data_IF_884818394857
#
_entry.id   IF_884818394857
#
_cell.length_a   1.000
_cell.length_b   1.000
_cell.length_c   1.000
_cell.angle_alpha   90.00
_cell.angle_beta   90.00
_cell.angle_gamma   90.00
#
_symmetry.space_group_name_H-M   'P 1'
#
loop_
_entity.id
_entity.type
_entity.pdbx_description
1 polymer ?
#
# COMPACT_ATOMS: atom_id res chain seq x y z
N UNK A 1 -5.50 29.23 16.80
CA UNK A 1 -4.25 29.92 17.20
C UNK A 1 -3.17 29.56 16.69
N UNK A 2 -2.79 30.29 15.19
CA UNK A 2 -2.28 29.78 14.66
C UNK A 2 -0.57 30.02 15.00
N UNK A 3 0.13 28.58 15.42
CA UNK A 3 0.90 29.17 16.03
C UNK A 3 2.17 29.14 14.60
N UNK A 4 2.61 30.18 13.91
CA UNK A 4 3.06 30.13 12.76
C UNK A 4 4.74 29.55 13.51
N UNK A 5 5.37 28.42 12.58
CA UNK A 5 6.31 27.90 13.00
C UNK A 5 7.61 29.23 12.65
N UNK A 6 8.44 29.65 14.01
CA UNK A 6 9.40 30.34 14.06
C UNK A 6 10.58 29.74 13.93
N UNK A 7 11.08 29.42 12.72
CA UNK A 7 12.10 28.90 12.26
C UNK A 7 13.26 29.56 12.40
N UNK A 8 14.94 29.44 12.91
CA UNK A 8 15.96 30.24 12.18
C UNK A 8 16.11 30.21 11.12
N UNK A 9 17.01 31.20 10.37
CA UNK A 9 17.12 31.06 9.40
C UNK A 9 17.50 29.57 8.22
N UNK A 10 16.91 29.09 7.34
CA UNK A 10 17.62 27.83 7.19
C UNK A 10 18.79 27.25 6.64
N UNK A 11 19.53 28.69 5.61
CA UNK A 11 20.80 28.75 5.83
C UNK A 11 21.69 28.47 6.80
N UNK A 12 21.10 29.22 7.82
CA UNK A 12 22.14 28.88 9.30
C UNK A 12 21.84 27.40 9.70
N UNK A 13 20.54 27.27 9.51
CA UNK A 13 20.63 25.92 10.03
C UNK A 13 21.51 24.61 9.03
N UNK A 14 21.30 24.82 7.84
CA UNK A 14 22.13 23.88 6.93
C UNK A 14 23.87 24.28 7.23
N UNK A 15 24.22 25.48 7.27
CA UNK A 15 25.70 25.89 7.61
C UNK A 15 25.75 24.70 9.07
N UNK A 16 24.91 25.06 9.68
CA UNK A 16 25.41 24.50 11.39
C UNK A 16 25.32 22.82 11.04
N UNK A 17 24.19 22.18 10.24
CA UNK A 17 24.37 20.42 10.11
C UNK A 17 25.60 20.19 9.50
N UNK A 18 26.66 21.09 7.83
CA UNK A 18 27.55 20.77 7.71
C UNK A 18 28.59 20.85 8.51
N UNK A 19 28.77 21.57 9.43
CA UNK A 19 29.36 22.35 10.13
C UNK A 19 29.37 20.85 11.03
N UNK A 20 28.72 20.47 11.58
CA UNK A 20 28.90 19.88 12.70
C UNK A 20 28.94 18.00 12.31
N UNK A 21 29.00 17.99 10.58
CA UNK A 21 29.28 16.72 10.41
C UNK A 21 30.85 16.50 10.28
N UNK A 22 31.47 17.44 9.94
CA UNK A 22 32.57 17.58 9.18
C UNK A 22 33.44 18.32 10.27
N UNK A 23 33.10 18.57 11.74
CA UNK A 23 33.94 19.64 12.53
C UNK A 23 34.70 20.77 12.26
N UNK A 24 34.58 21.06 10.50
CA UNK A 24 35.51 21.57 10.07
C UNK A 24 34.61 22.84 9.35
N UNK A 25 35.04 24.45 9.20
CA UNK A 25 34.24 24.84 8.59
C UNK A 25 34.82 25.21 7.13
N UNK A 26 36.03 25.02 6.95
CA UNK A 26 36.59 24.72 5.38
C UNK A 26 35.64 23.64 4.44
N UNK A 27 35.87 22.47 5.34
CA UNK A 27 34.94 21.75 4.60
C UNK A 27 33.32 21.50 4.20
N UNK A 28 32.76 22.78 5.66
CA UNK A 28 31.43 22.77 5.67
C UNK A 28 30.92 23.59 4.18
N UNK A 29 32.37 24.79 3.99
CA UNK A 29 32.30 26.02 2.74
C UNK A 29 31.83 24.89 1.63
N UNK A 30 33.59 23.97 1.49
CA UNK A 30 33.34 23.48 0.24
C UNK A 30 31.83 22.74 0.10
N UNK A 31 32.04 22.12 0.79
CA UNK A 31 30.58 21.28 0.42
C UNK A 31 29.21 22.22 0.20
N UNK A 32 28.85 23.18 0.34
CA UNK A 32 27.99 24.33 0.49
C UNK A 32 28.34 25.21 -0.65
N UNK A 33 29.40 25.22 -1.45
CA UNK A 33 29.66 25.90 -2.39
C UNK A 33 30.03 27.63 -1.66
N UNK A 34 30.37 27.69 -0.39
CA UNK A 34 30.49 28.76 -0.39
C UNK A 34 31.69 29.36 0.29
N UNK A 35 31.98 30.36 1.40
CA UNK A 35 32.81 30.54 1.60
C UNK A 35 33.31 30.24 3.07
N UNK A 36 34.25 30.07 3.30
CA UNK A 36 34.10 29.71 4.80
C UNK A 36 34.07 30.95 6.05
N UNK A 37 34.12 32.06 5.46
CA UNK A 37 34.12 33.51 6.50
C UNK A 37 32.14 33.29 6.44
N UNK A 38 31.46 32.99 5.33
CA UNK A 38 29.89 32.83 5.20
C UNK A 38 29.89 31.89 5.77
N UNK A 39 30.21 30.42 6.05
CA UNK A 39 29.82 29.28 7.30
C UNK A 39 30.25 30.10 8.37
N UNK A 40 30.94 30.19 8.84
CA UNK A 40 30.88 30.80 10.29
C UNK A 40 29.89 32.32 10.68
N UNK A 41 29.72 33.33 9.89
CA UNK A 41 28.70 34.24 9.55
C UNK A 41 27.07 33.64 9.89
N UNK A 42 27.29 32.47 9.37
CA UNK A 42 25.74 31.32 9.53
C UNK A 42 25.50 30.86 10.49
N UNK A 43 26.45 30.81 10.99
CA UNK A 43 26.72 30.03 12.30
C UNK A 43 26.30 31.06 13.89
N UNK A 44 27.27 32.05 13.87
CA UNK A 44 26.87 32.86 14.67
C UNK A 44 25.52 33.44 14.20
N UNK A 45 24.99 33.76 13.34
CA UNK A 45 23.54 34.55 13.39
C UNK A 45 22.88 33.55 14.08
N UNK A 46 23.13 31.96 14.33
CA UNK A 46 22.17 30.66 14.60
C UNK A 46 22.37 30.79 16.21
N UNK A 47 23.69 31.18 16.59
CA UNK A 47 24.19 31.29 17.95
C UNK A 47 23.36 31.96 18.45
N UNK A 48 23.59 33.33 17.79
CA UNK A 48 22.85 34.80 18.53
C UNK A 48 21.32 34.32 19.00
N UNK A 49 20.79 33.64 17.47
CA UNK A 49 19.29 33.43 17.22
C UNK A 49 18.96 32.17 18.77
N UNK A 50 19.49 31.58 19.33
CA UNK A 50 19.70 30.35 19.92
C UNK A 50 19.63 31.26 21.39
N UNK A 51 20.97 31.85 21.59
CA UNK A 51 21.37 32.52 22.44
C UNK A 51 22.56 31.55 23.39
N UNK A 52 23.12 30.76 23.18
CA UNK A 52 24.05 29.77 22.95
C UNK A 52 25.01 29.22 21.72
N UNK A 53 26.51 29.17 22.55
CA UNK A 53 27.09 28.47 21.15
C UNK A 53 26.72 27.23 21.26
N UNK A 54 27.16 27.20 19.97
CA UNK A 54 26.89 25.46 19.03
C UNK A 54 27.89 24.73 18.77
N UNK A 55 29.52 25.72 18.40
CA UNK A 55 30.69 24.77 18.75
C UNK A 55 31.84 25.43 20.14
N UNK A 56 32.79 24.79 20.20
CA UNK A 56 33.63 24.87 20.80
C UNK A 56 35.19 24.97 20.68
N UNK A 57 35.98 25.65 20.30
CA UNK A 57 36.95 25.50 19.98
C UNK A 57 38.32 24.94 20.77
N UNK A 58 39.16 24.13 20.39
CA UNK A 58 39.63 23.52 21.37
C UNK A 58 41.48 23.00 20.75
N UNK A 59 42.41 23.00 21.03
CA UNK A 59 43.87 22.44 20.31
C UNK A 59 43.47 21.37 19.60
N UNK A 60 42.72 20.81 19.67
CA UNK A 60 42.51 19.50 18.87
C UNK A 60 41.50 19.26 17.91
N UNK A 61 40.71 20.72 17.68
CA UNK A 61 40.26 21.16 16.43
C UNK A 61 38.85 21.73 16.89
N UNK A 62 37.46 21.70 16.25
CA UNK A 62 36.17 22.07 16.60
C UNK A 62 35.33 20.68 17.00
N UNK A 63 34.90 20.94 18.50
CA UNK A 63 33.85 20.29 19.18
C UNK A 63 32.24 20.89 18.96
N UNK A 64 30.94 19.82 19.20
CA UNK A 64 30.02 20.27 19.38
C UNK A 64 29.82 20.75 20.94
N UNK A 65 29.04 21.47 21.16
CA UNK A 65 28.59 22.19 22.67
C UNK A 65 27.77 21.13 22.90
N UNK A 66 27.53 20.73 23.94
CA UNK A 66 26.10 19.78 24.39
C UNK A 66 25.15 19.71 23.94
N UNK A 67 24.41 21.04 23.94
CA UNK A 67 23.30 21.97 23.23
C UNK A 67 22.96 21.28 21.69
N UNK A 68 24.26 21.96 20.89
CA UNK A 68 24.71 21.27 19.61
C UNK A 68 24.24 19.74 19.45
N UNK A 69 24.54 19.32 20.31
CA UNK A 69 24.72 17.20 20.46
C UNK A 69 23.19 16.94 20.65
N UNK A 70 22.56 17.39 21.27
CA UNK A 70 21.11 17.18 21.68
C UNK A 70 20.16 17.36 20.17
N UNK A 71 20.51 18.30 19.61
CA UNK A 71 19.48 19.41 18.42
C UNK A 71 20.00 18.55 17.35
N UNK A 72 21.40 17.87 16.78
CA UNK A 72 21.57 17.44 15.85
C UNK A 72 20.77 16.43 15.32
N UNK A 73 20.41 15.54 15.85
CA UNK A 73 19.93 14.02 15.16
C UNK A 73 18.80 14.42 14.83
N UNK A 74 17.81 15.61 15.93
CA UNK A 74 16.52 15.91 14.79
C UNK A 74 16.79 17.00 13.95
N UNK A 75 17.58 17.97 13.90
CA UNK A 75 17.90 18.90 12.79
C UNK A 75 18.43 17.90 11.17
N UNK A 76 18.90 17.04 11.97
CA UNK A 76 19.34 15.53 10.65
C UNK A 76 17.97 15.14 9.92
N UNK A 77 17.63 14.41 10.77
CA UNK A 77 15.85 13.89 10.52
C UNK A 77 15.52 14.73 9.54
N UNK A 78 15.24 16.31 10.16
CA UNK A 78 14.72 17.35 9.27
C UNK A 78 15.10 17.77 7.87
N UNK A 79 16.57 17.36 7.98
CA UNK A 79 16.69 17.84 6.25
C UNK A 79 16.88 16.44 5.47
N UNK A 80 16.68 15.38 5.91
CA UNK A 80 16.66 14.40 5.22
C UNK A 80 15.08 13.82 4.99
N UNK A 81 14.27 14.81 5.62
CA UNK A 81 12.77 15.07 4.87
C UNK A 81 12.40 15.74 3.95
N UNK A 82 13.55 17.20 4.06
CA UNK A 82 13.85 17.83 2.99
C UNK A 82 14.22 17.59 1.81
N UNK A 83 15.47 16.90 2.22
CA UNK A 83 15.75 16.27 0.96
C UNK A 83 14.93 15.45 -0.12
N UNK A 84 13.96 14.48 0.44
CA UNK A 84 12.92 13.99 0.23
C UNK A 84 11.86 14.33 0.01
N UNK A 85 11.93 15.19 0.03
CA UNK A 85 10.82 16.52 -0.18
C UNK A 85 10.91 17.27 -1.79
N UNK A 86 12.19 17.56 -1.76
CA UNK A 86 12.66 17.84 -2.87
C UNK A 86 13.11 16.96 -3.70
N UNK A 87 13.22 16.12 -3.72
CA UNK A 87 13.38 14.86 -4.79
C UNK A 87 12.05 14.40 -5.33
N UNK A 88 10.64 14.63 -4.40
CA UNK A 88 8.97 14.33 -4.71
C UNK A 88 9.19 15.55 -5.87
N UNK A 89 9.48 16.81 -5.34
CA UNK A 89 9.58 17.67 -6.55
C UNK A 89 9.84 17.50 -7.80
N UNK A 90 11.37 16.57 -7.71
CA UNK A 90 11.85 16.84 -9.21
C UNK A 90 11.06 15.62 -9.94
N UNK A 91 10.88 14.92 -8.88
CA UNK A 91 10.63 13.53 -9.52
C UNK A 91 9.26 13.72 -10.44
N UNK A 92 8.23 14.59 -10.04
CA UNK A 92 6.92 14.75 -9.93
C UNK A 92 7.48 15.61 -11.48
N UNK A 93 8.26 16.16 -11.64
CA UNK A 93 8.44 17.14 -12.87
C UNK A 93 9.22 16.30 -13.95
N UNK A 94 9.68 15.01 -13.91
CA UNK A 94 9.99 13.99 -14.56
C UNK A 94 9.27 13.16 -14.74
N UNK A 95 8.23 12.80 -14.28
CA UNK A 95 6.71 11.77 -14.77
C UNK A 95 7.37 10.29 -14.51
N UNK A 96 8.88 10.24 -13.71
CA UNK A 96 8.97 9.06 -13.95
C UNK A 96 8.79 8.22 -12.28
N UNK A 97 7.97 8.68 -11.65
CA UNK A 97 7.04 8.18 -10.21
C UNK A 97 6.05 8.31 -10.22
N UNK A 98 5.40 7.32 -9.94
CA UNK A 98 3.90 6.58 -10.05
C UNK A 98 3.86 5.51 -8.28
N UNK A 99 3.06 6.51 -7.57
CA UNK A 99 2.72 6.38 -5.85
C UNK A 99 1.14 5.95 -6.01
N UNK A 100 1.33 4.97 -5.80
CA UNK A 100 -0.20 4.17 -5.82
C UNK A 100 -0.63 3.73 -4.10
N UNK A 101 -1.39 3.62 -3.66
CA UNK A 101 -2.40 2.96 -2.72
C UNK A 101 -3.11 1.74 -3.26
N UNK A 102 -3.42 0.37 -2.01
CA UNK A 102 -4.41 -0.02 -2.57
C UNK A 102 -4.40 -0.74 -1.25
N UNK A 103 -5.75 -2.04 -1.59
CA UNK A 103 -5.89 -2.62 -0.41
C UNK A 103 -5.34 -3.67 -0.03
N UNK A 104 -4.64 -4.26 0.96
CA UNK A 104 -3.43 -4.91 1.09
C UNK A 104 -3.38 -6.41 0.74
N UNK A 105 -4.71 -7.23 0.72
CA UNK A 105 -5.18 -8.38 0.40
C UNK A 105 -4.81 -8.23 -1.43
N UNK A 106 -5.86 -7.23 -2.30
CA UNK A 106 -5.28 -6.94 -3.37
C UNK A 106 -4.10 -6.51 -3.98
N UNK A 107 -3.71 -5.96 -3.11
CA UNK A 107 -2.18 -5.87 -3.47
C UNK A 107 -0.77 -6.91 -3.99
N UNK A 108 -1.31 -7.69 -2.41
CA UNK A 108 -0.92 -9.03 -2.60
C UNK A 108 -0.45 -10.14 -3.54
N UNK A 109 -2.14 -10.13 -3.77
CA UNK A 109 -2.80 -11.76 -4.34
C UNK A 109 -2.88 -10.72 -5.54
N UNK A 110 -3.59 -9.95 -6.15
CA UNK A 110 -3.73 -9.80 -7.67
C UNK A 110 -2.70 -8.23 -8.55
N UNK A 111 -2.08 -7.90 -7.96
CA UNK A 111 -1.56 -6.36 -8.35
C UNK A 111 -0.24 -6.85 -8.45
N UNK A 112 0.81 -6.85 -7.32
CA UNK A 112 2.21 -7.63 -7.26
C UNK A 112 2.76 -8.93 -8.48
N UNK A 113 1.64 -9.35 -8.27
CA UNK A 113 1.75 -10.99 -9.44
C UNK A 113 2.15 -10.35 -10.73
N UNK A 114 1.01 -9.33 -11.12
CA UNK A 114 0.82 -8.75 -12.65
C UNK A 114 2.06 -7.18 -12.72
N UNK A 115 2.28 -6.67 -11.88
CA UNK A 115 3.04 -5.36 -11.58
C UNK A 115 4.11 -5.91 -12.61
N UNK A 116 5.40 -6.87 -13.02
CA UNK A 116 6.70 -6.94 -13.76
C UNK A 116 6.13 -6.72 -14.80
N UNK A 117 4.53 -7.28 -15.70
CA UNK A 117 4.23 -7.37 -16.74
C UNK A 117 4.12 -4.99 -17.44
N UNK A 118 3.75 -4.53 -16.37
CA UNK A 118 3.75 -3.04 -16.02
C UNK A 118 5.29 -2.42 -16.45
N UNK A 119 6.39 -2.71 -15.87
CA UNK A 119 7.61 -2.52 -15.66
C UNK A 119 8.04 -2.92 -17.06
N UNK A 120 7.77 -3.84 -17.19
CA UNK A 120 8.66 -4.57 -18.54
C UNK A 120 8.17 -3.35 -20.06
N UNK A 121 6.82 -2.87 -19.89
CA UNK A 121 6.32 -2.26 -21.00
C UNK A 121 6.21 -0.84 -20.31
N UNK A 122 7.08 -0.26 -19.46
CA UNK A 122 7.20 1.45 -18.87
C UNK A 122 8.38 1.04 -18.00
N UNK A 123 9.50 0.83 -18.44
CA UNK A 123 10.91 1.10 -17.30
C UNK A 123 11.14 2.08 -17.46
N UNK A 124 10.68 3.24 -17.64
CA UNK A 124 11.21 4.47 -16.99
C UNK A 124 9.96 5.23 -16.12
N UNK A 125 9.27 4.11 -15.95
CA UNK A 125 8.32 4.71 -14.41
C UNK A 125 8.55 3.83 -13.07
N UNK A 126 9.22 4.61 -12.54
CA UNK A 126 9.27 3.81 -10.98
C UNK A 126 7.95 3.74 -10.31
N UNK A 127 7.34 2.68 -9.70
CA UNK A 127 6.27 2.32 -9.09
C UNK A 127 6.47 2.09 -7.89
N UNK A 128 5.84 3.29 -6.54
CA UNK A 128 5.82 3.30 -5.37
C UNK A 128 4.15 2.41 -4.75
N UNK A 129 4.59 1.20 -4.19
CA UNK A 129 3.27 1.23 -4.07
C UNK A 129 3.33 0.67 -2.13
N UNK A 130 2.18 1.29 -1.60
CA UNK A 130 1.99 1.42 -0.60
C UNK A 130 0.76 0.63 -0.16
N UNK A 131 0.34 -0.52 0.71
CA UNK A 131 -0.43 -1.65 0.76
C UNK A 131 -1.26 -0.95 2.29
N UNK A 132 -2.25 -0.17 1.90
CA UNK A 132 -3.25 0.61 3.13
C UNK A 132 -4.93 0.58 2.71
N UNK A 133 -5.83 0.47 3.78
CA UNK A 133 -6.75 0.06 3.76
C UNK A 133 -7.62 1.85 3.75
N UNK A 134 -6.82 2.53 4.36
CA UNK A 134 -7.30 4.03 5.20
C UNK A 134 -7.74 5.11 3.78
N UNK A 135 -8.62 5.69 3.67
CA UNK A 135 -8.86 6.66 2.67
C UNK A 135 -8.11 7.97 2.33
N UNK A 136 -7.45 7.94 1.02
CA UNK A 136 -6.42 8.44 0.70
C UNK A 136 -7.17 9.99 0.54
N UNK A 137 -6.38 11.09 1.30
CA UNK A 137 -6.32 12.18 1.37
C UNK A 137 -5.39 13.06 0.46
N UNK A 138 -5.78 13.20 -0.86
CA UNK A 138 -4.89 13.45 -2.55
C UNK A 138 -4.71 14.82 -1.74
N UNK A 139 -5.22 15.62 -1.02
CA UNK A 139 -4.91 17.07 -1.04
C UNK A 139 -3.21 16.94 -0.32
N UNK A 140 -3.50 16.35 0.82
CA UNK A 140 -2.03 16.09 1.28
C UNK A 140 -0.99 14.80 1.26
N UNK A 141 -1.29 14.07 0.90
CA UNK A 141 -0.63 12.90 0.06
C UNK A 141 -0.04 12.90 -1.25
N UNK A 142 1.09 12.20 -1.27
CA UNK A 142 1.89 12.08 -2.74
C UNK A 142 1.11 11.26 -3.54
N UNK A 143 0.26 10.64 -3.16
CA UNK A 143 -0.63 9.55 -4.16
C UNK A 143 -1.08 10.08 -5.26
N UNK A 144 -0.73 9.11 -5.75
CA UNK A 144 -1.46 9.60 -7.77
C UNK A 144 -2.28 8.93 -8.16
N UNK A 145 -2.68 7.93 -7.41
CA UNK A 145 -3.78 6.82 -7.76
C UNK A 145 -4.10 5.79 -6.70
N UNK A 146 -4.97 5.75 -6.35
CA UNK A 146 -5.66 4.98 -5.07
C UNK A 146 -6.42 3.23 -6.10
N UNK A 147 -5.98 2.45 -5.54
CA UNK A 147 -6.96 1.30 -6.04
C UNK A 147 -7.80 1.38 -4.47
N UNK A 148 -9.19 1.08 -4.48
CA UNK A 148 -10.11 0.76 -3.59
C UNK A 148 -11.13 -0.39 -4.10
N UNK A 149 -11.47 -1.02 -2.78
CA UNK A 149 -12.83 -2.08 -3.00
C UNK A 149 -13.57 -1.60 -2.50
N UNK A 150 -15.07 -1.29 -2.50
CA UNK A 150 -16.49 -0.64 -1.76
C UNK A 150 -17.48 -0.56 -3.24
N UNK A 151 -18.12 0.60 -2.75
CA UNK A 151 -19.57 0.69 -3.82
C UNK A 151 -18.96 1.56 -4.95
N UNK A 152 -17.62 2.22 -5.63
CA UNK A 152 -17.45 2.67 -6.30
C UNK A 152 -18.29 4.57 -6.26
N UNK A 153 -18.63 4.93 -5.05
CA UNK A 153 -18.71 6.24 -4.69
C UNK A 153 -18.05 7.44 -3.80
N UNK A 154 -17.08 7.55 -4.79
CA UNK A 154 -15.59 8.73 -4.83
C UNK A 154 -16.15 10.02 -5.04
N UNK A 155 -16.91 10.78 -4.04
CA UNK A 155 -17.16 12.07 -4.20
C UNK A 155 -15.42 12.84 -4.70
N UNK A 156 -15.89 13.70 -5.75
CA UNK A 156 -15.01 14.38 -6.61
C UNK A 156 -13.87 13.83 -7.12
N UNK A 157 -13.52 12.54 -7.19
CA UNK A 157 -12.63 11.78 -7.77
C UNK A 157 -13.06 11.15 -9.10
N UNK A 158 -11.80 10.97 -10.05
CA UNK A 158 -12.53 10.34 -11.06
C UNK A 158 -11.98 8.97 -10.55
N UNK A 159 -13.73 7.80 -10.90
CA UNK A 159 -13.44 6.63 -10.49
C UNK A 159 -13.24 5.44 -11.94
N UNK A 160 -13.04 4.93 -12.25
CA UNK A 160 -12.57 3.44 -13.03
C UNK A 160 -12.88 2.44 -12.59
N UNK A 161 -13.97 1.49 -12.52
CA UNK A 161 -14.04 -0.08 -12.65
C UNK A 161 -13.60 -0.69 -13.01
N UNK A 162 -12.70 -1.38 -12.22
CA UNK A 162 -11.79 -2.60 -12.71
C UNK A 162 -12.67 -3.74 -12.65
N UNK A 163 -12.63 -4.58 -11.74
CA UNK A 163 -12.66 -5.78 -11.52
C UNK A 163 -14.40 -6.15 -10.99
N UNK A 164 -15.21 -7.04 -11.02
CA UNK A 164 -16.42 -7.51 -9.97
C UNK A 164 -15.94 -8.19 -9.09
N UNK A 165 -16.11 -8.55 -8.31
CA UNK A 165 -16.35 -9.33 -7.20
C UNK A 165 -17.26 -10.90 -6.65
N UNK A 166 -16.83 -12.23 -6.83
CA UNK A 166 -17.87 -13.04 -6.19
C UNK A 166 -17.31 -13.70 -4.94
N UNK A 167 -17.37 -14.12 -4.30
CA UNK A 167 -17.16 -15.35 -3.14
C UNK A 167 -17.54 -16.83 -3.53
N UNK A 168 -16.36 -17.80 -3.05
CA UNK A 168 -16.37 -18.93 -3.19
C UNK A 168 -15.83 -19.83 -2.16
N UNK A 169 -16.37 -21.22 -1.85
CA UNK A 169 -15.38 -21.74 -0.94
C UNK A 169 -14.57 -21.93 -1.33
N UNK A 170 -13.11 -22.31 -1.06
CA UNK A 170 -11.72 -22.95 -1.36
C UNK A 170 -10.81 -23.57 -0.56
N UNK A 171 -10.19 -24.80 -0.57
CA UNK A 171 -9.42 -25.29 0.33
C UNK A 171 -8.29 -26.05 -0.41
N UNK A 172 -7.46 -26.55 0.52
CA UNK A 172 -6.64 -27.31 -0.36
C UNK A 172 -6.67 -28.62 -0.85
N UNK A 173 -5.32 -28.91 -2.12
CA UNK A 173 -6.44 -30.47 -2.71
C UNK A 173 -5.93 -31.82 -1.87
N UNK A 174 -4.90 -31.24 -0.64
CA UNK A 174 -4.44 -32.27 -0.11
C UNK A 174 -5.83 -32.67 1.01
N UNK A 175 -6.14 -31.85 1.24
CA UNK A 175 -7.41 -31.59 2.60
C UNK A 175 -8.82 -32.23 1.91
N UNK A 176 -9.30 -31.29 0.84
CA UNK A 176 -9.96 -32.21 0.15
C UNK A 176 -9.87 -33.91 0.07
N UNK A 177 -8.42 -34.11 -0.64
CA UNK A 177 -8.48 -35.98 -0.31
C UNK A 177 -8.63 -36.34 0.60
N UNK A 178 -8.30 -35.65 1.74
CA UNK A 178 -8.47 -36.33 3.69
C UNK A 178 -9.65 -36.35 3.61
N UNK A 179 -10.48 -35.32 3.33
CA UNK A 179 -11.93 -35.19 4.06
C UNK A 179 -12.80 -34.73 2.57
N UNK A 180 -13.35 -35.51 1.52
CA UNK A 180 -13.69 -34.62 0.41
C UNK A 180 -15.05 -34.24 0.67
N UNK A 181 -15.62 -32.88 0.18
CA UNK A 181 -16.55 -32.04 -0.04
C UNK A 181 -17.52 -32.52 -1.23
N UNK A 182 -18.21 -32.95 -1.26
CA UNK A 182 -19.17 -33.10 -2.38
C UNK A 182 -20.65 -32.28 -2.49
N UNK A 183 -20.82 -31.81 -1.63
CA UNK A 183 -22.24 -30.62 -1.33
C UNK A 183 -21.70 -29.93 -0.08
N UNK A 184 -23.07 -28.07 0.18
CA UNK A 184 -22.30 -27.92 1.40
C UNK A 184 -22.59 -28.06 2.20
N UNK A 185 -23.61 -29.44 2.37
CA UNK A 185 -23.67 -30.01 4.05
C UNK A 185 -22.37 -30.52 4.73
N UNK A 186 -21.61 -31.24 3.64
CA UNK A 186 -20.31 -31.44 3.86
C UNK A 186 -19.05 -30.63 4.90
N UNK A 187 -19.44 -29.82 4.41
CA UNK A 187 -18.79 -28.42 5.11
C UNK A 187 -18.74 -28.63 6.74
N UNK A 188 -19.75 -29.17 7.32
CA UNK A 188 -20.07 -29.59 8.83
C UNK A 188 -18.77 -30.06 9.11
N UNK A 189 -17.98 -30.92 8.46
CA UNK A 189 -16.92 -31.65 8.89
C UNK A 189 -15.10 -31.07 9.14
N UNK A 190 -15.51 -29.80 8.59
CA UNK A 190 -14.20 -28.85 8.28
C UNK A 190 -14.27 -27.73 9.23
N UNK A 191 -12.92 -27.35 9.76
CA UNK A 191 -12.60 -26.07 9.96
C UNK A 191 -13.31 -24.84 9.05
N UNK A 192 -13.92 -23.87 9.41
CA UNK A 192 -14.38 -23.01 8.75
C UNK A 192 -13.46 -21.44 8.56
N UNK A 193 -12.67 -21.52 7.69
CA UNK A 193 -11.87 -20.22 8.05
C UNK A 193 -12.90 -18.55 7.66
N UNK A 194 -12.84 -17.50 8.87
CA UNK A 194 -13.54 -16.38 8.79
C UNK A 194 -12.46 -14.86 7.80
N UNK A 195 -13.00 -14.80 7.07
CA UNK A 195 -12.55 -13.48 6.74
C UNK A 195 -13.40 -12.41 6.97
N UNK A 196 -12.33 -11.47 8.23
CA UNK A 196 -12.79 -10.41 9.54
C UNK A 196 -12.49 -8.84 8.74
N UNK A 197 -11.83 -8.82 7.53
CA UNK A 197 -11.56 -8.07 7.09
C UNK A 197 -12.39 -6.75 6.80
N UNK A 198 -12.01 -5.47 7.55
CA UNK A 198 -12.73 -4.35 7.77
C UNK A 198 -14.06 -3.56 6.79
N UNK A 199 -14.37 -4.25 6.08
CA UNK A 199 -14.88 -4.30 4.85
C UNK A 199 -16.30 -3.71 4.89
N UNK A 200 -17.28 -2.51 4.95
CA UNK A 200 -18.31 -2.82 5.25
C UNK A 200 -19.28 -3.01 3.96
N UNK A 201 -18.66 -4.40 3.72
CA UNK A 201 -19.90 -5.07 2.69
C UNK A 201 -21.13 -6.15 3.25
N UNK A 202 -22.19 -5.13 3.58
CA UNK A 202 -23.44 -6.36 3.74
C UNK A 202 -23.47 -6.92 2.71
N UNK A 203 -23.58 -6.81 1.04
CA UNK A 203 -23.60 -7.90 0.05
C UNK A 203 -22.75 -9.22 0.13
N UNK A 204 -21.47 -9.14 1.01
CA UNK A 204 -20.95 -10.18 1.17
C UNK A 204 -20.77 -11.09 1.95
N UNK A 205 -20.96 -12.08 2.23
CA UNK A 205 -22.12 -13.22 2.83
C UNK A 205 -20.71 -13.58 3.56
N UNK A 206 -21.03 -13.79 5.35
CA UNK A 206 -20.07 -15.05 6.05
C UNK A 206 -20.79 -16.48 5.42
N UNK A 207 -19.84 -16.90 6.75
CA UNK A 207 -20.40 -18.80 6.38
C UNK A 207 -21.52 -18.61 7.21
N UNK A 208 -21.99 -18.50 7.15
CA UNK A 208 -23.65 -18.27 8.49
C UNK A 208 -24.75 -18.29 7.69
N UNK A 209 -24.52 -16.54 6.76
CA UNK A 209 -25.13 -16.60 5.16
C UNK A 209 -25.17 -17.25 4.33
N UNK A 210 -24.10 -17.39 3.96
CA UNK A 210 -23.70 -18.88 2.81
C UNK A 210 -24.26 -19.76 2.79
N UNK A 211 -23.91 -20.53 3.86
CA UNK A 211 -24.67 -21.95 4.81
C UNK A 211 -26.22 -21.90 4.37
N UNK A 212 -27.00 -21.04 5.09
CA UNK A 212 -28.47 -20.92 5.05
C UNK A 212 -29.31 -20.63 3.81
N UNK A 213 -28.44 -19.87 3.01
CA UNK A 213 -28.64 -19.35 1.60
C UNK A 213 -29.20 -20.89 0.93
N UNK A 214 -28.11 -22.17 0.99
CA UNK A 214 -28.01 -23.29 0.33
C UNK A 214 -29.17 -24.33 1.59
N UNK A 215 -29.50 -23.93 2.50
CA UNK A 215 -30.41 -25.26 2.98
C UNK A 215 -29.81 -25.87 4.20
N UNK A 216 -28.65 -25.16 4.16
CA UNK A 216 -27.38 -25.93 5.42
C UNK A 216 -27.76 -25.03 7.04
N UNK A 217 -28.37 -26.06 7.54
CA UNK A 217 -28.69 -25.44 8.88
C UNK A 217 -28.33 -26.55 10.50
N UNK A 218 -28.51 -26.22 11.76
CA UNK A 218 -28.21 -27.31 12.58
C UNK A 218 -26.43 -26.97 12.85
N UNK A 219 -25.88 -26.05 12.64
CA UNK A 219 -24.30 -26.57 13.20
C UNK A 219 -23.95 -24.68 12.98
N UNK A 220 -23.00 -24.87 14.25
CA UNK A 220 -22.77 -23.48 14.67
C UNK A 220 -21.49 -22.86 13.23
N UNK A 221 -21.80 -22.21 12.56
CA UNK A 221 -20.96 -21.96 11.01
C UNK A 221 -20.31 -20.72 11.90
N UNK A 222 -20.24 -20.41 13.01
CA UNK A 222 -19.16 -19.00 13.40
C UNK A 222 -18.23 -19.67 14.17
N UNK A 223 -17.89 -20.87 14.21
CA UNK A 223 -16.84 -21.04 15.08
C UNK A 223 -15.70 -21.55 13.82
N UNK A 224 -14.66 -21.00 14.45
CA UNK A 224 -13.21 -21.48 13.48
C UNK A 224 -12.53 -20.05 13.41
N UNK A 225 -10.92 -19.75 13.24
CA UNK A 225 -10.34 -19.08 12.99
C UNK A 225 -10.84 -17.76 12.62
N UNK A 226 -10.49 -16.20 12.91
CA UNK A 226 -10.85 -15.57 12.21
C UNK A 226 -9.91 -14.54 11.38
N UNK A 227 -9.49 -13.86 10.84
CA UNK A 227 -8.75 -12.86 10.57
C UNK A 227 -9.01 -11.55 10.15
N UNK A 228 -8.17 -10.78 9.75
CA UNK A 228 -8.57 -9.47 9.27
C UNK A 228 -8.23 -8.89 7.98
N UNK A 229 -7.12 -9.69 7.30
CA UNK A 229 -6.64 -9.88 5.65
C UNK A 229 -7.48 -11.13 5.04
N UNK A 230 -8.10 -10.79 3.82
CA UNK A 230 -8.45 -11.79 3.32
C UNK A 230 -7.36 -12.48 2.49
N UNK A 231 -5.88 -12.08 2.13
CA UNK A 231 -5.17 -12.76 2.15
C UNK A 231 -4.39 -13.86 2.89
N UNK A 232 -4.50 -13.58 4.55
CA UNK A 232 -3.97 -14.52 5.44
C UNK A 232 -5.02 -15.57 5.62
N UNK A 233 -7.04 -15.45 5.48
CA UNK A 233 -7.55 -16.66 4.96
C UNK A 233 -7.21 -17.06 3.72
N UNK A 234 -6.80 -16.88 2.80
CA UNK A 234 -6.76 -17.53 1.47
C UNK A 234 -5.39 -18.51 2.32
N UNK A 235 -4.31 -17.66 2.50
CA UNK A 235 -2.66 -18.44 3.22
C UNK A 235 -3.66 -19.71 4.39
N UNK A 236 -4.34 -19.55 5.07
CA UNK A 236 -4.82 -20.50 6.20
C UNK A 236 -5.12 -21.95 5.47
N UNK A 237 -6.06 -21.60 3.81
CA UNK A 237 -6.72 -22.72 3.18
C UNK A 237 -5.60 -23.38 2.58
N UNK A 238 -4.40 -22.52 2.02
CA UNK A 238 -3.49 -22.86 1.13
C UNK A 238 -2.96 -23.88 2.09
N UNK A 239 -2.73 -23.58 3.05
CA UNK A 239 -1.74 -24.61 4.11
C UNK A 239 -2.70 -25.76 5.30
N UNK A 240 -3.68 -25.79 4.38
CA UNK A 240 -4.84 -26.95 4.58
C UNK A 240 -5.14 -26.97 5.90
N UNK A 241 -5.75 -25.51 6.60
CA UNK A 241 -6.16 -25.72 7.88
C UNK A 241 -7.38 -25.61 8.30
N UNK A 242 -8.22 -25.59 6.92
CA UNK A 242 -9.87 -25.48 6.69
C UNK A 242 -10.07 -24.73 5.45
N UNK A 243 -11.84 -24.54 5.02
CA UNK A 243 -12.12 -23.94 3.95
C UNK A 243 -12.64 -22.50 4.05
N UNK A 244 -11.62 -21.71 3.28
CA UNK A 244 -12.27 -20.44 3.34
C UNK A 244 -13.49 -20.35 2.20
N UNK A 245 -14.55 -18.70 3.02
CA UNK A 245 -14.93 -18.01 2.21
C UNK A 245 -14.45 -17.21 1.88
N UNK A 246 -14.11 -17.53 0.17
CA UNK A 246 -13.21 -16.26 -0.56
C UNK A 246 -13.58 -15.47 -1.45
N UNK A 247 -12.55 -14.44 -1.46
CA UNK A 247 -12.81 -13.68 -2.48
C UNK A 247 -12.45 -14.40 -3.55
N UNK A 248 -13.16 -14.18 -4.90
CA UNK A 248 -12.70 -15.04 -6.23
C UNK A 248 -11.62 -14.39 -6.84
N UNK A 249 -11.59 -13.31 -7.29
CA UNK A 249 -10.48 -12.67 -7.80
C UNK A 249 -9.23 -12.60 -6.97
N UNK A 250 -8.93 -12.71 -5.39
CA UNK A 250 -8.15 -12.94 -4.63
C UNK A 250 -7.26 -14.36 -4.78
N UNK A 251 -8.39 -15.36 -4.94
CA UNK A 251 -8.36 -16.82 -5.03
C UNK A 251 -7.80 -17.08 -6.30
N UNK A 252 -7.94 -16.62 -7.57
CA UNK A 252 -7.94 -17.20 -8.64
C UNK A 252 -6.78 -17.78 -9.39
N UNK A 253 -5.52 -17.03 -8.67
CA UNK A 253 -3.94 -17.50 -9.59
C UNK A 253 -3.76 -18.66 -8.70
N UNK A 254 -4.19 -18.90 -7.12
CA UNK A 254 -4.22 -20.40 -6.42
C UNK A 254 -4.78 -21.35 -7.12
N UNK A 255 -6.48 -21.02 -7.67
CA UNK A 255 -7.34 -21.63 -8.24
C UNK A 255 -6.59 -22.22 -9.34
N UNK A 256 -5.86 -21.47 -10.37
CA UNK A 256 -5.54 -21.45 -12.00
C UNK A 256 -3.98 -22.50 -11.64
N UNK A 257 -3.05 -22.13 -10.79
CA UNK A 257 -2.63 -23.20 -9.67
C UNK A 257 -2.40 -24.36 -9.38
N UNK A 258 -3.71 -25.12 -9.60
CA UNK A 258 -4.18 -26.20 -8.87
C UNK A 258 -3.68 -25.89 -6.99
N UNK A 259 -3.61 -24.90 -6.26
CA UNK A 259 -2.71 -24.84 -4.92
C UNK A 259 -4.20 -24.99 -4.35
N UNK A 260 -4.92 -24.46 -4.89
CA UNK A 260 -6.61 -24.40 -4.16
C UNK A 260 -7.66 -25.06 -5.12
N UNK A 261 -8.60 -25.57 -4.82
CA UNK A 261 -9.78 -26.21 -5.43
C UNK A 261 -11.08 -25.29 -4.83
N UNK A 262 -11.96 -25.19 -5.69
CA UNK A 262 -12.99 -25.53 -5.16
C UNK A 262 -14.00 -26.32 -5.04
N UNK A 263 -14.23 -26.55 -4.11
CA UNK A 263 -14.89 -28.40 -3.34
C UNK A 263 -16.44 -27.94 -3.75
N UNK A 264 -17.09 -26.74 -3.79
CA UNK A 264 -18.44 -26.53 -3.89
C UNK A 264 -18.67 -25.41 -5.31
N UNK A 265 -18.59 -25.49 -6.62
CA UNK A 265 -18.68 -25.00 -7.61
C UNK A 265 -19.26 -23.83 -7.45
N UNK A 266 -19.76 -22.95 -6.30
CA UNK A 266 -21.45 -22.09 -6.52
C UNK A 266 -20.23 -20.73 -5.82
N UNK A 267 -20.67 -19.73 -6.51
CA UNK A 267 -20.34 -18.64 -6.19
C UNK A 267 -21.48 -17.64 -6.07
N UNK A 268 -21.05 -16.55 -5.50
CA UNK A 268 -22.38 -15.56 -4.81
C UNK A 268 -21.30 -14.45 -4.96
N UNK A 269 -22.26 -13.45 -6.27
CA UNK A 269 -22.02 -12.02 -6.33
C UNK A 269 -22.28 -10.91 -5.32
N UNK A 270 -20.99 -10.20 -5.26
CA UNK A 270 -20.88 -9.31 -4.15
C UNK A 270 -21.20 -7.74 -4.85
N UNK A 271 -21.91 -6.52 -4.12
CA UNK A 271 -22.25 -5.70 -4.97
C UNK A 271 -20.72 -4.62 -4.76
N UNK A 272 -19.92 -4.87 -4.28
CA UNK A 272 -18.51 -4.46 -3.77
C UNK A 272 -17.98 -4.97 -4.88
N UNK A 273 -17.09 -3.70 -6.00
CA UNK A 273 -16.16 -4.24 -6.74
C UNK A 273 -14.67 -3.30 -6.21
N UNK A 274 -13.92 -3.38 -7.21
CA UNK A 274 -12.19 -2.77 -7.15
C UNK A 274 -12.43 -1.34 -8.29
N UNK A 275 -11.76 -0.51 -7.83
CA UNK A 275 -11.93 0.79 -8.20
C UNK A 275 -10.76 1.08 -8.46
N UNK A 276 -10.30 1.75 -9.80
CA UNK A 276 -9.33 2.98 -9.96
C UNK A 276 -9.53 4.47 -9.53
N UNK A 277 -9.08 5.08 -8.29
CA UNK A 277 -9.39 6.48 -8.36
C UNK A 277 -8.01 7.46 -8.15
N UNK A 278 -8.76 8.77 -9.03
CA UNK A 278 -7.97 9.39 -8.32
C UNK A 278 -8.36 10.85 -8.65
N UNK A 279 -7.25 12.30 -8.29
CA UNK A 279 -7.85 13.41 -8.70
C UNK A 279 -7.92 13.70 -10.34
N UNK A 280 -9.13 14.37 -10.66
CA UNK A 280 -8.69 14.82 -12.14
C UNK A 280 -7.39 15.60 -12.55
N UNK A 281 -6.73 16.28 -11.92
CA UNK A 281 -5.13 16.71 -12.22
C UNK A 281 -4.36 15.55 -11.99
N UNK A 282 -4.26 14.68 -11.27
CA UNK A 282 -3.76 13.13 -11.36
C UNK A 282 -3.78 12.70 -12.91
N UNK A 283 -4.72 12.49 -13.37
CA UNK A 283 -5.41 11.87 -14.12
C UNK A 283 -4.66 11.93 -15.54
N UNK A 284 -4.06 13.52 -15.49
CA UNK A 284 -3.38 14.43 -17.14
C UNK A 284 -2.05 13.35 -17.03
N UNK A 285 -1.41 12.90 -15.68
CA UNK A 285 0.21 12.71 -15.32
C UNK A 285 0.29 11.68 -16.67
N UNK A 286 1.50 11.42 -16.85
CA UNK A 286 1.75 10.19 -18.50
C UNK A 286 1.85 9.23 -17.66
N UNK A 287 2.15 9.24 -16.53
CA UNK A 287 2.37 7.77 -15.35
C UNK A 287 0.94 7.50 -15.22
N UNK A 288 0.34 8.28 -14.58
CA UNK A 288 -1.36 7.62 -14.21
C UNK A 288 -1.94 7.06 -15.56
N UNK A 289 -1.92 8.03 -16.46
CA UNK A 289 -2.48 7.01 -17.84
C UNK A 289 -2.33 5.86 -18.27
N UNK A 290 -1.12 5.38 -18.52
CA UNK A 290 -0.04 4.25 -18.87
C UNK A 290 -0.46 3.01 -17.89
N UNK A 291 -0.71 3.47 -16.65
CA UNK A 291 -1.03 2.48 -15.59
C UNK A 291 -2.28 2.25 -15.60
N UNK A 292 -3.26 3.32 -15.70
CA UNK A 292 -4.72 2.97 -16.07
C UNK A 292 -5.30 2.56 -16.98
N UNK A 293 -4.08 2.28 -18.56
CA UNK A 293 -4.50 1.87 -19.43
C UNK A 293 -3.96 0.42 -19.39
N UNK A 294 -2.97 -0.30 -18.54
CA UNK A 294 -2.74 -1.47 -17.92
C UNK A 294 -3.41 -1.97 -17.13
N UNK A 295 -4.39 -1.00 -16.31
CA UNK A 295 -4.52 -2.09 -15.04
C UNK A 295 -6.33 -2.54 -15.88
N UNK A 296 -6.81 -1.42 -17.01
CA UNK A 296 -7.94 -1.98 -17.84
C UNK A 296 -7.65 -3.13 -18.53
N UNK A 297 -6.57 -3.25 -19.29
CA UNK A 297 -6.19 -4.37 -19.94
C UNK A 297 -5.92 -5.56 -18.95
N UNK A 298 -5.09 -5.83 -18.26
CA UNK A 298 -5.33 -6.96 -16.82
C UNK A 298 -6.69 -6.79 -16.48
N UNK A 299 -7.57 -6.00 -15.93
CA UNK A 299 -9.03 -6.36 -15.62
C UNK A 299 -9.47 -6.96 -16.49
N UNK A 300 -9.86 -6.21 -17.87
CA UNK A 300 -10.19 -6.88 -18.68
C UNK A 300 -9.94 -8.74 -19.24
N UNK A 301 -8.44 -8.82 -19.57
CA UNK A 301 -7.88 -10.02 -19.41
C UNK A 301 -8.51 -11.43 -18.32
N UNK A 302 -8.73 -10.59 -17.15
CA UNK A 302 -9.07 -11.40 -15.64
C UNK A 302 -10.51 -11.64 -15.80
N UNK A 303 -11.19 -11.15 -16.27
CA UNK A 303 -12.64 -11.34 -16.19
C UNK A 303 -13.38 -12.05 -17.77
N UNK A 304 -12.40 -12.14 -18.35
CA UNK A 304 -12.55 -13.33 -19.83
C UNK A 304 -12.00 -14.63 -19.17
N UNK A 305 -11.02 -14.64 -18.78
CA UNK A 305 -10.94 -15.23 -18.14
C UNK A 305 -11.83 -16.46 -16.97
N UNK A 306 -12.74 -16.09 -16.38
CA UNK A 306 -13.59 -16.38 -15.31
C UNK A 306 -14.60 -16.65 -16.42
N UNK A 307 -14.75 -15.83 -16.78
CA UNK A 307 -16.30 -16.28 -17.70
C UNK A 307 -15.50 -17.24 -18.19
N UNK A 308 -15.24 -17.95 -19.34
CA UNK A 308 -14.27 -18.75 -19.79
C UNK A 308 -14.70 -20.14 -19.23
N UNK A 309 -14.29 -19.96 -17.58
CA UNK A 309 -14.19 -20.95 -16.82
C UNK A 309 -15.62 -21.06 -16.41
N UNK A 310 -16.63 -20.51 -16.20
CA UNK A 310 -17.98 -20.20 -15.57
C UNK A 310 -18.91 -21.21 -16.80
N UNK A 311 -17.98 -21.11 -18.18
CA UNK A 311 -19.32 -21.51 -19.43
C UNK A 311 -18.50 -22.90 -19.78
N UNK A 312 -17.07 -22.69 -19.14
CA UNK A 312 -16.99 -24.61 -19.20
C UNK A 312 -17.41 -25.48 -18.41
N UNK A 313 -17.53 -25.28 -16.87
CA UNK A 313 -18.18 -26.22 -15.90
C UNK A 313 -19.93 -26.03 -15.97
N UNK A 314 -20.44 -25.69 -17.28
CA UNK A 314 -21.58 -25.99 -17.68
C UNK A 314 -22.11 -26.68 -18.65
N UNK A 315 -20.59 -28.02 -18.46
CA UNK A 315 -21.45 -29.06 -19.57
C UNK A 315 -20.68 -30.55 -18.47
#
# INVERSE_FOLDING_TARGET
MDQRRRLPPLNALRAFESAARHLNFSRAADELSVTPGAVSQQIQNLEDYVGAPLFKRTPRGLLLTDVAQLALPALRDAFDRLAESAALLTASVDGRRLTLTAPPSFAAKWLVPRLGRFEAAHPQIDVWLSADMDLVDFATSEVDLALRYGSGHYPGLDTHRLLGETVIPVMSPELAAANPVHEAGDLRRHVLLHDGSPDADESCPDWTMWLAARGVRGFDANRGPRFNQSSLVIEAALSGRGVALAKRTLAQDDLDAGRLIAPVADSTDIAFAYFAVHPKAKGRLPQVKAFLAWLAAESAAHEAALATIENGAGI
#
